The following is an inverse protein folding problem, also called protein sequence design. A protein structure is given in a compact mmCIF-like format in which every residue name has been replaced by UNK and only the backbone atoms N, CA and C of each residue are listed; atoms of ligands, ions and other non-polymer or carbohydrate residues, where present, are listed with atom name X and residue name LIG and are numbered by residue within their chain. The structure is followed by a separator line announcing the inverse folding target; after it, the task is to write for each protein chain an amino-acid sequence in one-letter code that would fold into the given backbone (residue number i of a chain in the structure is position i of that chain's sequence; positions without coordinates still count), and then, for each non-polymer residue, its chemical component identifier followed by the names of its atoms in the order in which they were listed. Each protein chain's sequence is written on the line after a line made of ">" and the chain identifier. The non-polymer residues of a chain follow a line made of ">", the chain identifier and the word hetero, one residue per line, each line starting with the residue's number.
data_IF_965927294396
#
_entry.id   IF_965927294396
#
_cell.length_a   1.000
_cell.length_b   1.000
_cell.length_c   1.000
_cell.angle_alpha   90.00
_cell.angle_beta   90.00
_cell.angle_gamma   90.00
#
_symmetry.space_group_name_H-M   'P 1'
#
loop_
_entity.id
_entity.type
_entity.pdbx_description
1 polymer ?
#
# COMPACT_ATOMS: atom_id res chain seq x y z
N UNK A 1 15.45 13.02 12.44
CA UNK A 1 15.87 12.11 12.34
C UNK A 1 15.55 11.51 10.73
N UNK A 2 16.63 11.64 9.98
CA UNK A 2 15.92 11.71 8.36
C UNK A 2 16.98 10.63 7.58
N UNK A 3 16.58 9.99 6.95
CA UNK A 3 17.39 8.43 6.56
C UNK A 3 17.59 8.40 4.91
N UNK A 4 18.46 7.84 4.39
CA UNK A 4 18.77 8.64 3.16
C UNK A 4 19.10 7.10 2.05
N UNK A 5 18.75 6.63 0.92
CA UNK A 5 19.36 5.43 0.32
C UNK A 5 18.60 5.29 -0.95
N UNK A 6 19.19 4.47 -1.82
CA UNK A 6 19.32 4.21 -3.43
C UNK A 6 19.74 2.92 -4.23
N UNK A 7 18.52 2.00 -5.08
CA UNK A 7 18.88 0.87 -5.36
C UNK A 7 19.15 -0.45 -5.27
N UNK A 8 19.39 -1.31 -4.52
CA UNK A 8 19.73 -2.77 -4.88
C UNK A 8 19.81 -3.96 -5.59
N UNK A 9 18.44 -3.64 -6.20
CA UNK A 9 17.90 -4.56 -7.18
C UNK A 9 17.05 -3.19 -7.68
N UNK A 10 17.17 -3.20 -9.04
CA UNK A 10 16.61 -2.45 -10.43
C UNK A 10 14.77 -2.93 -9.84
N UNK A 11 14.29 -2.00 -9.87
CA UNK A 11 13.19 -1.98 -9.69
C UNK A 11 12.67 -3.13 -11.14
N UNK A 12 12.28 -4.59 -10.39
CA UNK A 12 11.70 -5.38 -12.06
C UNK A 12 10.86 -4.61 -13.12
N UNK A 13 11.28 -4.40 -14.41
CA UNK A 13 10.57 -3.45 -15.13
C UNK A 13 9.05 -3.62 -14.91
N UNK A 14 8.20 -4.77 -14.51
CA UNK A 14 6.67 -4.59 -14.31
C UNK A 14 6.19 -3.93 -13.46
N UNK A 15 7.38 -3.64 -12.39
CA UNK A 15 6.64 -2.83 -10.93
C UNK A 15 6.68 -1.17 -11.84
N UNK A 16 7.77 -0.78 -12.17
CA UNK A 16 7.72 0.62 -12.95
C UNK A 16 6.49 0.78 -13.97
N UNK A 17 6.30 -0.06 -14.82
CA UNK A 17 5.31 -0.42 -15.74
C UNK A 17 3.60 -0.79 -15.06
N UNK A 18 3.80 -0.62 -13.92
CA UNK A 18 2.56 -1.26 -13.23
C UNK A 18 2.12 0.05 -12.57
N UNK A 19 0.81 0.74 -13.09
CA UNK A 19 -0.08 2.09 -12.56
C UNK A 19 -0.56 1.14 -11.56
N UNK A 20 -0.61 1.98 -9.72
CA UNK A 20 -2.29 1.63 -9.13
C UNK A 20 -2.97 1.58 -9.61
N UNK A 21 -3.58 1.49 -10.42
CA UNK A 21 -5.54 2.14 -11.31
C UNK A 21 -6.45 0.75 -10.62
N UNK A 22 -7.89 1.81 -10.18
CA UNK A 22 -8.89 1.64 -9.50
C UNK A 22 -9.64 1.49 -10.90
N UNK A 23 -10.46 -0.18 -10.69
CA UNK A 23 -11.52 0.21 -11.71
C UNK A 23 -12.65 1.01 -12.15
N UNK A 24 -13.38 1.59 -12.82
CA UNK A 24 -14.37 2.46 -13.02
C UNK A 24 -15.00 2.74 -11.34
N UNK A 25 -14.90 3.67 -10.57
CA UNK A 25 -16.16 3.65 -9.54
C UNK A 25 -17.71 3.38 -9.58
N UNK A 26 -18.11 3.33 -8.73
CA UNK A 26 -19.63 2.89 -8.54
C UNK A 26 -19.90 1.70 -9.91
N UNK A 27 -19.44 1.47 -9.92
CA UNK A 27 -19.71 0.14 -10.94
C UNK A 27 -20.05 -1.52 -9.85
N UNK A 28 -19.92 -2.43 -10.87
CA UNK A 28 -19.66 -3.65 -10.11
C UNK A 28 -18.61 -4.10 -10.19
N UNK A 29 -17.67 -4.69 -9.16
CA UNK A 29 -16.21 -4.89 -9.27
C UNK A 29 -15.65 -3.72 -9.07
N UNK A 30 -16.16 -2.42 -8.39
CA UNK A 30 -15.53 -0.80 -8.36
C UNK A 30 -14.60 -1.24 -7.48
N UNK A 31 -14.95 -1.75 -6.35
CA UNK A 31 -13.69 -2.08 -5.49
C UNK A 31 -12.15 -2.73 -5.86
N UNK A 32 -12.39 -2.91 -6.92
CA UNK A 32 -10.76 -4.53 -7.99
C UNK A 32 -9.88 -2.88 -8.22
N UNK A 33 -8.90 -3.13 -8.09
CA UNK A 33 -7.58 -2.71 -9.10
C UNK A 33 -7.44 -3.14 -10.19
N UNK A 34 -7.34 -2.46 -11.30
CA UNK A 34 -6.70 -3.11 -12.97
C UNK A 34 -5.33 -3.85 -12.48
N UNK A 35 -5.39 -5.06 -13.13
CA UNK A 35 -4.50 -5.49 -13.35
C UNK A 35 -3.83 -6.02 -15.15
N UNK A 36 -3.04 -5.31 -15.48
CA UNK A 36 -2.51 -5.34 -16.44
C UNK A 36 -1.70 -6.34 -16.83
N UNK A 37 -2.07 -6.93 -18.16
CA UNK A 37 -1.24 -8.44 -18.46
C UNK A 37 0.27 -8.54 -18.06
N UNK A 38 1.26 -8.62 -17.56
CA UNK A 38 2.84 -9.07 -17.01
C UNK A 38 3.09 -7.69 -16.52
N UNK A 39 2.07 -7.31 -15.54
CA UNK A 39 2.31 -6.60 -14.50
C UNK A 39 2.41 -7.28 -12.91
N UNK A 40 2.73 -6.50 -11.84
CA UNK A 40 2.72 -7.18 -10.71
C UNK A 40 2.08 -7.86 -9.85
N UNK A 41 1.22 -8.50 -10.27
CA UNK A 41 -0.01 -9.28 -10.27
C UNK A 41 0.24 -9.79 -8.70
N UNK A 42 1.43 -10.58 -8.44
CA UNK A 42 1.15 -10.67 -6.67
C UNK A 42 1.17 -9.51 -5.36
N UNK A 43 2.10 -8.75 -5.91
CA UNK A 43 1.50 -7.25 -5.41
C UNK A 43 0.01 -6.54 -5.52
N UNK A 44 -0.25 -6.50 -6.53
CA UNK A 44 -1.39 -5.54 -6.83
C UNK A 44 -2.55 -7.24 -5.67
N UNK A 45 -2.55 -8.29 -6.02
CA UNK A 45 -3.06 -9.30 -5.30
C UNK A 45 -3.07 -9.10 -3.71
N UNK A 46 -2.05 -8.57 -3.06
CA UNK A 46 -1.99 -8.26 -1.93
C UNK A 46 -2.49 -7.00 -1.80
N UNK A 47 -2.21 -6.04 -2.05
CA UNK A 47 -3.22 -4.70 -1.93
C UNK A 47 -4.51 -4.55 -2.12
N UNK A 48 -4.89 -5.53 -3.74
CA UNK A 48 -6.30 -5.24 -3.14
C UNK A 48 -7.10 -6.79 -2.08
N UNK A 49 -6.36 -7.44 -1.51
CA UNK A 49 -6.98 -7.95 0.04
C UNK A 49 -7.01 -6.98 1.10
N UNK A 50 -6.40 -6.00 1.11
CA UNK A 50 -6.16 -4.75 1.83
C UNK A 50 -7.23 -3.27 1.63
N UNK A 51 -7.11 -3.54 0.63
CA UNK A 51 -8.73 -2.79 -0.59
C UNK A 51 -9.80 -3.43 0.05
N UNK A 52 -10.33 -4.52 -0.20
CA UNK A 52 -11.56 -5.36 0.11
C UNK A 52 -11.70 -5.15 1.75
N UNK A 53 -10.77 -5.74 2.67
CA UNK A 53 -10.99 -5.71 4.17
C UNK A 53 -11.34 -4.05 4.13
N UNK A 54 -10.30 -3.18 4.10
CA UNK A 54 -11.03 -2.17 4.70
C UNK A 54 -12.60 -1.54 4.08
N UNK A 55 -12.98 -1.64 2.50
CA UNK A 55 -14.08 -1.06 1.79
C UNK A 55 -15.68 -1.69 2.71
N UNK A 56 -15.17 -2.94 3.03
CA UNK A 56 -16.16 -4.18 3.35
C UNK A 56 -16.14 -4.13 4.53
N UNK A 57 -14.77 -3.86 5.39
CA UNK A 57 -15.47 -4.30 6.77
C UNK A 57 -14.86 -3.43 7.80
N UNK A 58 -13.60 -2.38 7.29
CA UNK A 58 -13.06 -1.33 8.35
C UNK A 58 -13.65 -0.11 8.35
N UNK A 59 -14.74 0.34 7.01
CA UNK A 59 -14.88 1.58 6.83
C UNK A 59 -16.15 1.43 7.19
N UNK A 60 -16.90 0.63 7.69
CA UNK A 60 -18.51 0.74 8.22
C UNK A 60 -18.37 1.58 9.20
N UNK A 61 -20.00 2.67 9.17
CA UNK A 61 -20.27 3.41 10.73
C UNK A 61 -20.28 2.31 11.64
N UNK A 62 -19.31 2.43 13.07
CA UNK A 62 -19.96 1.62 14.27
C UNK A 62 -20.66 1.69 14.87
N UNK A 63 -21.79 1.05 14.81
CA UNK A 63 -22.90 0.63 15.06
C UNK A 63 -23.04 -0.05 16.24
N UNK A 64 -23.44 0.44 16.90
CA UNK A 64 -23.30 -0.45 18.58
C UNK A 64 -23.92 -1.61 18.59
N UNK A 65 -24.67 -1.99 17.43
CA UNK A 65 -25.27 -3.22 16.89
C UNK A 65 -24.40 -4.00 16.23
N UNK A 66 -23.32 -3.86 15.43
CA UNK A 66 -22.94 -3.89 14.36
C UNK A 66 -23.73 -4.22 12.88
N UNK A 67 -24.82 -3.67 12.80
CA UNK A 67 -25.71 -3.47 11.48
C UNK A 67 -25.28 -2.57 11.02
N UNK A 68 -25.12 -2.21 9.54
CA UNK A 68 -24.86 -1.47 8.59
C UNK A 68 -26.18 -0.74 8.10
N UNK A 69 -26.69 0.36 8.24
CA UNK A 69 -28.06 1.20 8.16
C UNK A 69 -27.93 0.73 6.62
N UNK A 70 -26.94 0.74 5.38
CA UNK A 70 -26.93 0.57 4.31
C UNK A 70 -26.90 -0.90 3.74
N UNK A 71 -27.30 -1.16 2.76
CA UNK A 71 -27.63 -2.66 1.86
C UNK A 71 -26.04 -2.60 1.47
N UNK A 72 -25.31 -4.34 1.96
CA UNK A 72 -24.10 -4.45 1.73
C UNK A 72 -23.79 -4.57 0.26
N UNK A 73 -24.90 -4.09 -0.64
CA UNK A 73 -24.44 -4.14 -2.22
C UNK A 73 -23.48 -2.69 -2.25
N UNK A 74 -23.72 -1.61 -1.55
CA UNK A 74 -23.73 -0.37 -1.95
C UNK A 74 -22.28 0.07 -1.12
N UNK A 75 -21.36 -1.03 -0.10
CA UNK A 75 -19.72 -0.95 -0.35
C UNK A 75 -19.31 -2.18 -1.70
N UNK A 76 -19.75 -2.79 -2.20
CA UNK A 76 -19.40 -3.25 -3.43
C UNK A 76 -19.10 -2.04 -4.83
N UNK A 77 -19.86 -0.94 -5.02
CA UNK A 77 -19.65 0.17 -5.42
C UNK A 77 -19.18 1.24 -4.76
N UNK A 78 -17.90 1.47 -4.50
CA UNK A 78 -17.29 1.97 -3.91
C UNK A 78 -17.22 3.29 -4.71
N UNK A 79 -17.66 4.94 -3.80
CA UNK A 79 -17.38 6.36 -4.87
C UNK A 79 -15.83 6.10 -5.31
N UNK A 80 -15.47 7.17 -6.23
CA UNK A 80 -13.73 7.74 -6.57
C UNK A 80 -13.13 7.79 -5.10
N UNK A 81 -13.85 8.59 -4.31
CA UNK A 81 -13.35 9.33 -2.81
C UNK A 81 -12.74 7.96 -2.30
N UNK A 82 -13.60 7.16 -2.30
CA UNK A 82 -13.71 6.25 -1.06
C UNK A 82 -12.48 5.26 -1.72
N UNK A 83 -11.99 4.72 -2.94
CA UNK A 83 -11.79 3.90 -3.48
C UNK A 83 -9.90 4.39 -3.32
N UNK A 84 -10.01 6.20 -3.58
CA UNK A 84 -8.73 6.80 -3.12
C UNK A 84 -8.15 6.52 -1.75
N UNK A 85 -8.82 7.17 -0.98
CA UNK A 85 -9.11 6.84 0.49
C UNK A 85 -8.73 5.23 0.63
N UNK A 86 -9.34 4.13 0.24
CA UNK A 86 -8.76 2.66 0.18
C UNK A 86 -7.29 2.33 -0.22
N UNK A 87 -7.18 2.64 -1.30
CA UNK A 87 -5.60 2.81 -1.86
C UNK A 87 -4.64 2.92 -0.99
N UNK A 88 -4.60 4.57 -0.82
CA UNK A 88 -3.51 4.96 0.22
C UNK A 88 -3.53 4.79 1.58
N UNK A 89 -4.47 4.04 2.09
CA UNK A 89 -4.65 3.18 3.48
C UNK A 89 -4.27 1.40 3.28
N UNK A 90 -4.55 0.65 2.23
CA UNK A 90 -3.78 -0.35 2.13
C UNK A 90 -2.26 0.06 1.65
N UNK A 91 -1.84 1.07 0.98
CA UNK A 91 -0.43 1.47 0.94
C UNK A 91 0.12 1.74 2.23
N UNK A 92 -0.81 2.28 2.80
CA UNK A 92 -0.26 2.65 4.58
C UNK A 92 0.49 1.41 4.92
N UNK A 93 -1.23 1.08 5.11
CA UNK A 93 -0.56 -0.98 5.87
C UNK A 93 0.45 -1.53 5.25
N UNK A 94 0.47 -1.70 4.42
CA UNK A 94 1.71 -2.69 3.74
C UNK A 94 3.23 -2.34 4.20
N UNK A 95 3.03 -0.95 4.16
CA UNK A 95 4.36 -0.46 4.60
C UNK A 95 4.62 -0.17 5.97
N UNK A 96 3.46 -0.08 6.92
CA UNK A 96 3.85 0.02 7.88
C UNK A 96 3.95 -1.78 8.55
N UNK A 97 3.44 -3.26 7.81
CA UNK A 97 3.44 -3.59 8.10
C UNK A 97 5.24 -4.32 7.61
N UNK A 98 5.21 -4.05 6.92
CA UNK A 98 7.04 -4.24 6.55
C UNK A 98 7.66 -3.65 7.28
N UNK A 99 7.78 -2.86 7.62
CA UNK A 99 8.22 -1.76 9.26
C UNK A 99 7.83 -2.85 10.57
N UNK A 100 7.77 -3.69 10.21
CA UNK A 100 7.30 -4.57 12.00
C UNK A 100 5.95 -4.29 12.90
N UNK A 101 5.32 -3.35 12.01
CA UNK A 101 4.41 -2.60 12.88
C UNK A 101 3.42 -3.73 13.54
N UNK A 102 2.89 -4.56 13.43
CA UNK A 102 2.26 -5.65 14.14
C UNK A 102 3.03 -6.99 14.62
N UNK A 103 4.04 -6.96 14.69
CA UNK A 103 5.46 -7.74 15.24
C UNK A 103 5.93 -6.92 16.47
N UNK A 104 5.12 -6.77 18.08
CA UNK A 104 6.22 -5.86 19.00
C UNK A 104 7.09 -6.76 19.49
N UNK A 105 8.37 -6.72 18.75
CA UNK A 105 9.38 -6.94 19.74
C UNK A 105 9.76 -6.53 21.03
N UNK A 106 10.48 -7.09 22.23
CA UNK A 106 10.35 -6.26 22.76
C UNK A 106 12.04 -5.64 22.82
N UNK A 107 11.80 -4.21 22.83
CA UNK A 107 13.11 -3.09 22.83
C UNK A 107 13.28 -2.71 21.22
N UNK A 108 12.43 -3.22 20.47
CA UNK A 108 12.10 -2.47 18.81
C UNK A 108 10.92 -1.68 18.83
N UNK A 109 11.30 -1.09 18.33
CA UNK A 109 9.89 0.02 17.53
C UNK A 109 9.66 0.15 16.48
N UNK A 110 8.67 -0.43 15.80
CA UNK A 110 8.53 -0.13 14.23
C UNK A 110 8.89 1.26 13.50
N UNK A 111 9.32 1.78 12.75
CA UNK A 111 9.27 3.16 12.38
C UNK A 111 9.27 2.37 10.71
N UNK A 112 8.19 3.39 9.74
CA UNK A 112 8.44 3.35 8.56
C UNK A 112 8.61 5.03 8.17
N UNK A 113 9.73 5.19 6.95
CA UNK A 113 9.65 6.30 6.70
C UNK A 113 9.60 6.46 5.28
N UNK A 114 8.56 6.47 4.71
CA UNK A 114 7.95 7.46 3.26
C UNK A 114 8.64 8.50 2.94
N UNK A 115 9.61 9.09 1.79
CA UNK A 115 10.31 9.55 1.18
C UNK A 115 10.00 9.68 -0.09
N UNK A 116 10.06 11.40 -0.21
CA UNK A 116 9.81 11.89 -1.77
C UNK A 116 10.70 11.11 -2.54
N UNK A 117 10.98 10.76 -4.16
CA UNK A 117 12.09 10.85 -5.16
C UNK A 117 12.97 11.91 -5.16
N UNK A 118 13.75 11.85 -5.26
CA UNK A 118 15.06 13.34 -4.76
C UNK A 118 15.78 13.31 -5.96
N UNK A 119 16.17 14.13 -6.45
CA UNK A 119 17.51 13.80 -7.75
C UNK A 119 19.05 13.46 -6.95
N UNK A 120 18.81 14.39 -6.09
CA UNK A 120 20.56 14.34 -5.13
C UNK A 120 20.52 12.84 -4.15
N UNK A 121 21.71 12.17 -4.86
CA UNK A 121 22.16 11.14 -4.22
C UNK A 121 23.46 11.47 -2.91
N UNK A 122 22.45 11.51 -2.07
CA UNK A 122 23.48 11.63 -0.87
C UNK A 122 24.30 10.53 0.03
N UNK A 123 23.82 9.46 -0.28
CA UNK A 123 24.67 8.17 0.10
C UNK A 123 25.60 7.58 -0.81
N UNK A 124 26.64 7.60 -1.26
CA UNK A 124 27.54 6.42 -2.05
C UNK A 124 27.30 5.23 -1.68
N UNK A 125 27.50 4.00 -2.66
CA UNK A 125 27.47 2.66 -2.91
C UNK A 125 28.64 2.57 -2.43
N UNK A 126 28.52 1.26 -1.27
CA UNK A 126 29.84 0.44 -0.92
C UNK A 126 29.60 -0.50 -0.53
N UNK A 127 30.64 -1.37 -0.28
CA UNK A 127 30.54 -2.78 -0.02
C UNK A 127 29.95 -3.36 1.55
N UNK A 128 29.52 -1.90 2.71
CA UNK A 128 28.59 -2.32 3.46
C UNK A 128 27.51 -1.50 3.58
N UNK A 129 27.28 -1.36 2.58
CA UNK A 129 25.84 0.00 2.52
C UNK A 129 25.37 -0.29 0.98
N UNK A 130 24.54 -1.27 0.84
CA UNK A 130 23.85 -1.09 -0.45
C UNK A 130 22.49 -0.41 -0.77
N UNK A 131 22.23 0.58 -0.72
CA UNK A 131 21.77 1.52 -1.20
C UNK A 131 20.42 1.46 -1.86
N UNK A 132 18.71 1.58 -1.99
CA UNK A 132 17.68 0.79 -2.11
C UNK A 132 16.78 1.88 -3.02
N UNK A 133 16.93 2.81 -2.61
CA UNK A 133 15.98 3.97 -3.88
C UNK A 133 14.23 4.09 -3.36
N UNK A 134 13.84 3.13 -2.24
CA UNK A 134 12.35 2.94 -1.88
C UNK A 134 12.42 2.55 -0.76
N UNK A 135 13.38 1.48 -0.03
CA UNK A 135 13.25 1.09 1.13
C UNK A 135 15.22 1.22 2.48
N UNK A 136 14.76 1.87 3.36
CA UNK A 136 16.09 1.36 3.75
C UNK A 136 15.83 0.39 5.59
N UNK A 137 16.51 -0.53 5.54
CA UNK A 137 16.44 -1.35 6.68
C UNK A 137 17.54 -0.73 7.62
N UNK A 138 17.22 -0.16 8.82
CA UNK A 138 18.40 0.47 10.07
C UNK A 138 18.71 -1.02 10.62
#
# INVERSE_FOLDING_TARGET
>A
MTCFGTASCPPRGEWIRSPLVMRPPDQPLGYGIAAPRNGARSLLSGLQAHIIKWLLFDSRPQTKDNKSDVPPDTYLRPSEERQEEALWRACSEVVWRSAGGFNQQAGFQPVAVVALPGENTYVQHSSYYYQDGFTEKV
#
